data_IF_216446819118
#
_entry.id   IF_216446819118
#
_cell.length_a   1.000
_cell.length_b   1.000
_cell.length_c   1.000
_cell.angle_alpha   90.00
_cell.angle_beta   90.00
_cell.angle_gamma   90.00
#
_symmetry.space_group_name_H-M   'P 1'
#
loop_
_entity.id
_entity.type
_entity.pdbx_description
1 polymer ?
#
# COMPACT_ATOMS: atom_id res chain seq x y z
N UNK A 1 62.82 -14.47 1.56
CA UNK A 1 62.98 -15.75 2.33
C UNK A 1 61.43 -16.25 2.74
N UNK A 2 61.36 -17.59 2.20
CA UNK A 2 59.82 -17.87 2.99
C UNK A 2 59.61 -18.77 3.73
N UNK A 3 58.51 -19.43 4.34
CA UNK A 3 58.22 -20.49 4.64
C UNK A 3 56.67 -20.62 4.67
N UNK A 4 55.65 -21.20 3.82
CA UNK A 4 56.15 -22.98 3.99
C UNK A 4 54.81 -23.04 5.04
N UNK A 5 53.51 -23.91 4.65
CA UNK A 5 52.29 -24.50 4.93
C UNK A 5 51.80 -25.69 5.89
N UNK A 6 50.40 -25.22 5.81
CA UNK A 6 50.13 -26.16 7.49
C UNK A 6 48.71 -26.17 6.67
N UNK A 7 48.23 -27.55 6.08
CA UNK A 7 46.77 -28.27 6.10
C UNK A 7 46.05 -28.09 7.30
N UNK A 8 44.70 -27.83 7.42
CA UNK A 8 43.73 -28.70 8.46
C UNK A 8 42.81 -29.16 7.40
N UNK A 9 42.16 -30.70 7.62
CA UNK A 9 41.23 -31.08 7.16
C UNK A 9 39.63 -31.00 7.64
N UNK A 10 38.57 -31.54 7.08
CA UNK A 10 37.10 -31.60 7.35
C UNK A 10 35.85 -31.27 8.48
N UNK A 11 35.00 -31.43 7.11
CA UNK A 11 33.79 -31.87 7.71
C UNK A 11 32.72 -30.81 8.20
N UNK A 12 31.34 -29.99 7.42
CA UNK A 12 30.58 -30.70 6.64
C UNK A 12 29.13 -30.20 6.92
N UNK A 13 28.56 -30.29 5.54
CA UNK A 13 27.25 -29.71 5.66
C UNK A 13 26.75 -28.52 5.22
N UNK A 14 26.12 -27.86 4.34
CA UNK A 14 25.12 -28.09 3.64
C UNK A 14 24.43 -26.75 3.99
N UNK A 15 23.77 -25.80 2.98
CA UNK A 15 23.12 -24.80 3.23
C UNK A 15 23.06 -23.88 1.46
N UNK A 16 22.09 -24.43 0.81
CA UNK A 16 21.45 -23.73 -0.15
C UNK A 16 21.09 -22.41 0.06
N UNK A 17 21.38 -21.62 -1.22
CA UNK A 17 20.67 -20.30 -1.88
C UNK A 17 20.52 -18.83 -1.26
N UNK A 18 20.83 -18.20 -2.49
CA UNK A 18 20.58 -17.13 -3.37
C UNK A 18 20.77 -15.58 -2.45
N UNK A 19 21.49 -14.58 -3.10
CA UNK A 19 20.66 -14.10 -3.58
C UNK A 19 21.94 -13.03 -4.64
N UNK A 20 21.18 -13.14 -5.75
CA UNK A 20 22.47 -12.28 -7.17
C UNK A 20 22.01 -10.79 -6.84
N UNK A 21 23.20 -10.30 -7.04
CA UNK A 21 23.04 -8.75 -7.75
C UNK A 21 22.76 -8.08 -8.47
N UNK A 22 21.86 -6.87 -7.94
CA UNK A 22 21.93 -5.56 -9.18
C UNK A 22 21.53 -4.76 -8.47
N UNK A 23 23.21 -3.99 -8.37
CA UNK A 23 23.31 -2.91 -8.78
C UNK A 23 22.28 -1.63 -8.40
N UNK A 24 22.47 -1.21 -7.07
CA UNK A 24 22.22 0.16 -7.20
C UNK A 24 23.31 1.20 -7.95
N UNK A 25 22.74 1.67 -8.70
CA UNK A 25 23.04 3.38 -9.53
C UNK A 25 22.18 4.36 -8.78
N UNK A 26 23.05 5.35 -8.05
CA UNK A 26 22.62 6.58 -7.19
C UNK A 26 21.91 7.76 -8.59
N UNK A 27 20.65 8.26 -8.51
CA UNK A 27 20.77 8.84 -9.58
C UNK A 27 21.00 10.96 -9.13
N UNK A 28 21.66 11.37 -9.24
CA UNK A 28 22.20 12.87 -8.95
C UNK A 28 20.93 13.74 -9.31
N UNK A 29 20.02 13.82 -8.34
CA UNK A 29 19.18 14.95 -8.13
C UNK A 29 19.95 16.59 -9.23
N UNK A 30 18.76 16.83 -10.08
CA UNK A 30 18.72 18.12 -10.49
C UNK A 30 17.59 18.58 -10.96
N UNK A 31 17.18 19.58 -9.67
CA UNK A 31 16.41 20.58 -10.18
C UNK A 31 14.81 19.97 -10.36
N UNK A 32 13.97 20.68 -9.61
CA UNK A 32 12.47 21.12 -9.74
C UNK A 32 11.37 20.34 -10.31
N UNK A 33 10.17 20.35 -9.18
CA UNK A 33 9.01 19.91 -9.18
C UNK A 33 8.76 18.15 -9.13
N UNK A 34 8.71 17.83 -8.43
CA UNK A 34 8.74 16.24 -7.56
C UNK A 34 7.07 15.64 -7.78
N UNK A 35 7.22 15.44 -9.34
CA UNK A 35 5.63 14.09 -9.81
C UNK A 35 6.14 12.94 -9.09
N UNK A 36 6.00 13.11 -7.54
CA UNK A 36 5.70 11.77 -7.08
C UNK A 36 4.48 10.51 -7.70
N UNK A 37 5.17 10.47 -9.15
CA UNK A 37 5.31 8.70 -9.72
C UNK A 37 5.19 7.44 -8.89
N UNK A 38 4.04 6.70 -7.99
CA UNK A 38 4.48 6.05 -7.60
C UNK A 38 3.29 4.94 -8.38
N UNK A 39 4.20 4.18 -9.22
CA UNK A 39 4.14 2.92 -9.86
C UNK A 39 2.58 1.99 -9.49
N UNK A 40 1.72 1.94 -10.56
CA UNK A 40 0.77 0.82 -10.69
C UNK A 40 1.15 0.07 -10.08
N UNK A 41 1.40 -0.61 -8.76
CA UNK A 41 1.03 -2.47 -8.97
C UNK A 41 -0.15 -2.95 -9.14
N UNK A 42 -0.73 -3.32 -10.51
CA UNK A 42 -1.65 -4.43 -10.48
C UNK A 42 -0.69 -5.78 -10.27
N UNK A 43 -0.75 -6.95 -9.20
CA UNK A 43 -0.75 -8.10 -9.47
C UNK A 43 -1.39 -8.47 -7.42
N UNK A 44 -2.95 -9.08 -7.88
CA UNK A 44 -3.06 -9.57 -6.40
C UNK A 44 -2.32 -10.37 -5.97
N UNK A 45 -2.28 -10.21 -4.64
CA UNK A 45 -1.53 -11.34 -3.95
C UNK A 45 -2.48 -11.79 -3.43
N UNK A 46 -3.16 -13.21 -2.72
CA UNK A 46 -3.80 -13.24 -1.50
C UNK A 46 -3.35 -13.65 -0.02
N UNK A 47 -3.70 -12.57 0.67
CA UNK A 47 -3.48 -13.18 2.31
C UNK A 47 -2.54 -11.67 2.63
N UNK A 48 -2.43 -10.57 1.79
CA UNK A 48 -2.09 -9.23 3.04
C UNK A 48 -3.51 -8.80 3.92
N UNK A 49 -3.43 -10.00 5.21
CA UNK A 49 -4.15 -9.65 6.39
C UNK A 49 -3.51 -8.11 6.89
N UNK A 50 -4.24 -7.31 6.23
CA UNK A 50 -4.24 -5.95 6.80
C UNK A 50 -4.88 -5.40 8.59
N UNK A 51 -4.16 -4.64 8.84
CA UNK A 51 -4.80 -4.45 10.45
C UNK A 51 -5.87 -4.29 10.56
N UNK A 52 -6.80 -4.29 11.81
CA UNK A 52 -8.24 -4.00 11.92
C UNK A 52 -8.37 -2.37 11.48
N UNK A 53 -9.35 -2.28 11.20
CA UNK A 53 -9.99 -0.95 10.60
C UNK A 53 -9.95 0.22 12.16
N UNK A 54 -9.02 1.17 12.20
CA UNK A 54 -8.49 2.13 13.27
C UNK A 54 -10.14 2.51 13.78
N UNK A 55 -10.94 3.04 12.69
CA UNK A 55 -12.10 4.18 12.89
C UNK A 55 -13.69 3.02 12.63
N UNK A 56 -14.68 3.56 13.15
CA UNK A 56 -15.73 3.35 12.66
C UNK A 56 -16.37 3.07 11.37
N UNK A 57 -16.37 2.02 10.34
CA UNK A 57 -16.69 1.92 9.18
C UNK A 57 -17.89 2.84 9.18
N UNK A 58 -17.35 3.00 7.63
CA UNK A 58 -18.43 4.35 7.00
C UNK A 58 -19.40 3.48 5.77
N UNK A 59 -20.40 3.78 6.16
CA UNK A 59 -21.62 2.75 5.02
C UNK A 59 -21.94 3.62 3.81
N UNK A 60 -21.89 2.95 2.27
CA UNK A 60 -22.63 3.96 1.34
C UNK A 60 -22.84 2.41 0.20
N UNK A 61 -24.32 3.08 -0.31
CA UNK A 61 -24.63 2.21 -1.22
C UNK A 61 -25.03 0.25 -0.57
N UNK A 62 -24.44 0.31 1.10
CA UNK A 62 -24.73 -0.97 1.13
C UNK A 62 -23.09 -1.63 0.89
N UNK A 63 -22.27 -1.15 0.97
CA UNK A 63 -20.77 -1.47 1.06
C UNK A 63 -20.14 -0.49 2.47
N UNK A 64 -19.12 -1.21 3.00
CA UNK A 64 -18.64 -0.19 4.39
C UNK A 64 -17.18 -0.57 4.24
N UNK A 65 -16.75 1.20 4.18
CA UNK A 65 -15.14 1.37 4.33
C UNK A 65 -14.84 2.19 5.63
N UNK A 66 -13.39 1.50 5.63
CA UNK A 66 -12.73 2.16 6.31
C UNK A 66 -11.66 2.62 6.10
N UNK A 67 -10.87 3.59 7.38
CA UNK A 67 -9.64 3.93 6.93
C UNK A 67 -8.08 2.77 7.54
N UNK A 68 -7.22 2.56 7.01
CA UNK A 68 -6.30 1.72 7.52
C UNK A 68 -5.23 2.81 8.21
N UNK A 69 -4.20 2.10 8.88
CA UNK A 69 -3.32 2.67 9.72
C UNK A 69 -2.43 3.77 8.85
N UNK A 70 -2.31 3.42 7.52
CA UNK A 70 -1.51 4.12 6.37
C UNK A 70 -2.09 4.95 6.13
N UNK A 71 -3.46 5.46 6.52
CA UNK A 71 -4.52 6.48 5.72
C UNK A 71 -4.87 5.75 4.53
N UNK A 72 -5.03 4.74 4.06
CA UNK A 72 -5.82 3.92 2.99
C UNK A 72 -7.12 3.45 2.97
N UNK A 73 -7.77 3.87 1.65
CA UNK A 73 -9.08 3.34 2.03
C UNK A 73 -8.87 2.09 1.38
N UNK A 74 -10.42 1.44 2.69
CA UNK A 74 -10.32 0.09 2.05
C UNK A 74 -12.10 -0.04 2.64
N UNK A 75 -11.85 -1.59 2.00
CA UNK A 75 -13.53 -2.28 1.94
C UNK A 75 -13.54 -2.99 3.52
N UNK A 76 -14.54 -2.90 3.93
CA UNK A 76 -15.01 -4.27 4.87
C UNK A 76 -16.08 -4.92 4.76
N UNK A 77 -15.59 -6.47 4.29
CA UNK A 77 -16.57 -7.50 3.57
C UNK A 77 -17.02 -8.26 4.87
N UNK A 78 -18.08 -9.26 4.51
CA UNK A 78 -18.44 -9.62 5.82
C UNK A 78 -17.81 -10.58 5.87
N UNK A 79 -17.87 -10.63 7.65
CA UNK A 79 -17.23 -10.92 8.69
C UNK A 79 -16.24 -10.55 9.69
N UNK A 80 -15.39 -8.78 9.42
CA UNK A 80 -15.07 -8.13 9.41
C UNK A 80 -13.60 -8.07 8.98
N UNK A 81 -13.19 -8.60 7.47
CA UNK A 81 -12.12 -8.83 6.82
C UNK A 81 -12.32 -8.02 6.19
N UNK A 82 -10.85 -7.20 5.56
CA UNK A 82 -10.62 -5.80 5.21
C UNK A 82 -9.92 -6.10 4.08
N UNK A 83 -10.22 -5.03 2.55
CA UNK A 83 -9.79 -5.39 1.37
C UNK A 83 -9.44 -3.75 1.13
N UNK A 84 -8.20 -3.49 1.18
CA UNK A 84 -7.43 -2.03 0.59
C UNK A 84 -7.50 -1.82 -1.05
N UNK A 85 -8.14 -0.76 -1.04
CA UNK A 85 -8.54 -0.30 -2.82
C UNK A 85 -7.48 0.62 -3.01
N UNK A 86 -6.83 0.07 -4.34
CA UNK A 86 -6.02 1.22 -4.78
C UNK A 86 -6.43 2.24 -5.25
N UNK A 87 -5.84 3.02 -4.51
CA UNK A 87 -6.55 4.64 -5.18
C UNK A 87 -5.41 5.35 -5.86
N UNK A 88 -5.69 6.30 -6.90
CA UNK A 88 -4.90 7.72 -6.66
C UNK A 88 -5.57 8.60 -5.76
N UNK A 89 -4.93 10.04 -4.68
CA UNK A 89 -5.15 10.34 -4.16
C UNK A 89 -4.22 11.86 -4.01
N UNK A 90 -4.97 12.79 -3.50
CA UNK A 90 -4.54 13.91 -3.42
C UNK A 90 -4.54 14.80 -2.61
N UNK A 91 -3.90 15.41 -1.38
CA UNK A 91 -4.23 16.06 -0.35
C UNK A 91 -4.63 17.57 -0.49
N UNK A 92 -5.34 17.97 0.21
CA UNK A 92 -5.83 19.35 0.26
C UNK A 92 -5.10 19.73 1.72
N UNK A 93 -4.08 20.77 2.09
CA UNK A 93 -3.52 21.41 3.13
C UNK A 93 -4.59 22.56 3.73
N UNK A 94 -5.35 23.03 3.02
CA UNK A 94 -6.79 23.72 3.58
C UNK A 94 -7.34 23.31 4.64
N UNK A 95 -8.21 22.10 4.06
CA UNK A 95 -8.98 21.34 4.63
C UNK A 95 -8.46 20.28 5.51
N UNK A 96 -7.14 19.91 5.02
CA UNK A 96 -6.26 18.83 6.26
C UNK A 96 -6.98 17.12 5.43
N UNK A 97 -7.56 17.24 4.62
CA UNK A 97 -8.24 15.70 3.75
C UNK A 97 -7.50 15.03 2.81
N UNK A 98 -7.77 14.43 2.65
CA UNK A 98 -6.95 13.81 1.34
C UNK A 98 -8.39 13.11 0.36
N UNK A 99 -8.31 13.39 -0.61
CA UNK A 99 -9.12 12.79 -1.39
C UNK A 99 -8.49 11.49 -2.21
N UNK A 100 -9.46 10.47 -2.18
CA UNK A 100 -9.15 9.04 -3.00
C UNK A 100 -9.99 8.88 -3.67
N UNK A 101 -9.56 8.83 -5.22
CA UNK A 101 -10.52 7.60 -6.13
C UNK A 101 -10.19 6.36 -6.30
N UNK A 102 -11.67 6.11 -6.09
CA UNK A 102 -11.05 4.11 -5.58
C UNK A 102 -12.54 3.78 -6.79
N UNK A 103 -12.11 2.80 -7.17
CA UNK A 103 -12.82 1.77 -8.50
C UNK A 103 -13.60 0.66 -7.45
N UNK A 104 -14.79 0.79 -7.52
CA UNK A 104 -15.19 0.00 -6.49
C UNK A 104 -16.61 -1.49 -7.61
N UNK A 105 -16.72 -2.61 -6.73
CA UNK A 105 -17.75 -3.28 -7.76
C UNK A 105 -19.15 -2.87 -6.74
N UNK A 106 -19.88 -1.73 -7.25
CA UNK A 106 -21.25 -1.85 -6.97
C UNK A 106 -22.46 -2.96 -6.94
N UNK A 107 -23.27 -3.13 -6.55
CA UNK A 107 -24.52 -4.37 -6.63
C UNK A 107 -24.75 -4.58 -7.97
N UNK A 108 -24.99 -3.38 -8.58
CA UNK A 108 -25.65 -3.58 -10.16
C UNK A 108 -24.12 -3.30 -11.21
N UNK A 109 -23.61 -2.43 -10.52
CA UNK A 109 -22.36 -1.76 -11.68
C UNK A 109 -21.29 -1.28 -11.08
N UNK A 110 -20.19 -1.17 -11.99
CA UNK A 110 -19.00 -0.84 -11.48
C UNK A 110 -18.62 0.70 -11.07
N UNK A 111 -18.21 1.77 -10.26
CA UNK A 111 -18.42 2.81 -9.88
C UNK A 111 -17.17 3.00 -9.70
N UNK A 112 -16.90 4.46 -9.78
CA UNK A 112 -15.77 5.55 -9.55
C UNK A 112 -16.29 6.25 -8.15
N UNK A 113 -15.86 6.50 -6.81
CA UNK A 113 -15.76 7.05 -5.95
C UNK A 113 -14.71 8.00 -5.17
N UNK A 114 -15.07 9.09 -5.10
CA UNK A 114 -14.39 10.00 -4.35
C UNK A 114 -14.45 9.87 -2.83
N UNK A 115 -13.59 9.57 -2.05
CA UNK A 115 -13.37 8.97 -0.63
C UNK A 115 -12.47 9.95 -0.04
N UNK A 116 -13.29 11.29 0.66
CA UNK A 116 -12.60 12.09 1.56
C UNK A 116 -12.35 11.92 3.06
N UNK A 117 -10.99 11.78 3.43
CA UNK A 117 -10.51 10.98 4.65
C UNK A 117 -9.53 12.21 5.45
N UNK A 118 -10.13 12.11 6.45
CA UNK A 118 -9.22 13.34 7.14
C UNK A 118 -8.14 12.97 8.08
N UNK A 119 -6.73 13.04 7.62
CA UNK A 119 -5.40 12.61 8.00
C UNK A 119 -5.06 12.32 9.47
N UNK A 120 -5.60 13.49 10.08
CA UNK A 120 -5.13 13.94 11.59
C UNK A 120 -6.19 12.95 12.17
N UNK A 121 -7.01 12.70 12.17
CA UNK A 121 -8.12 12.13 12.45
C UNK A 121 -8.33 10.39 11.81
N UNK A 122 -7.89 10.00 11.03
CA UNK A 122 -7.85 8.82 9.85
C UNK A 122 -9.20 8.22 10.23
N UNK A 123 -10.14 9.06 9.21
CA UNK A 123 -11.36 8.72 9.58
C UNK A 123 -12.59 9.45 8.20
N UNK A 124 -13.16 8.58 7.12
CA UNK A 124 -14.01 9.25 6.11
C UNK A 124 -14.56 10.32 6.78
N UNK A 125 -14.75 11.61 5.68
CA UNK A 125 -15.73 12.56 6.50
C UNK A 125 -16.37 12.88 5.22
N UNK A 126 -16.25 12.23 4.14
CA UNK A 126 -17.62 12.13 3.03
C UNK A 126 -16.97 11.41 1.51
N UNK A 127 -18.04 10.62 1.32
CA UNK A 127 -18.18 9.37 0.31
C UNK A 127 -19.29 10.34 -1.01
N UNK A 128 -18.41 10.35 -2.17
CA UNK A 128 -19.28 11.42 -3.20
C UNK A 128 -19.07 9.85 -4.28
N UNK A 129 -20.39 9.39 -5.29
CA UNK A 129 -20.32 9.13 -6.68
C UNK A 129 -19.83 10.05 -7.57
N UNK A 130 -18.99 9.57 -8.40
CA UNK A 130 -18.19 10.88 -9.55
C UNK A 130 -19.53 9.38 -10.90
N UNK A 131 -19.94 10.31 -11.50
CA UNK A 131 -20.95 10.13 -12.55
C UNK A 131 -20.45 10.24 -13.98
#
# INVERSE_FOLDING_TARGET
>A
MPPAQALSSRHGLRGDEVAEDVKGRALRVLGNESYMSHSSIVVGAPGRKVAAPTSEGFEFEGMVFAVTESNEVAEVLDGGAVRVLGSESVFDEGTGTREHFVDVQGKTEAMLLLVSVREDQRRIVGILRCS
#
